data_IF_320695339040
#
_entry.id   IF_320695339040
#
_cell.length_a   1.000
_cell.length_b   1.000
_cell.length_c   1.000
_cell.angle_alpha   90.00
_cell.angle_beta   90.00
_cell.angle_gamma   90.00
#
_symmetry.space_group_name_H-M   'P 1'
#
loop_
_entity.id
_entity.type
_entity.pdbx_description
1 polymer ?
#
# COMPACT_ATOMS: atom_id res chain seq x y z
N UNK A 1 -0.82 -7.94 -3.08
CA UNK A 1 -2.49 -8.10 -4.25
C UNK A 1 -2.79 -6.52 -4.48
N UNK A 2 -3.73 -6.35 -5.75
CA UNK A 2 -4.19 -5.05 -5.90
C UNK A 2 -4.95 -4.69 -5.62
N UNK A 3 -5.76 -5.60 -3.95
CA UNK A 3 -6.52 -4.71 -2.98
C UNK A 3 -5.86 -3.69 -2.37
N UNK A 4 -4.33 -4.13 -1.53
CA UNK A 4 -3.98 -3.07 -0.83
C UNK A 4 -3.41 -1.98 -1.52
N UNK A 5 -3.02 -2.21 -2.97
CA UNK A 5 -2.74 -1.14 -3.39
C UNK A 5 -4.24 0.13 -4.01
N UNK A 6 -5.00 -0.36 -4.38
CA UNK A 6 -6.59 0.31 -4.51
C UNK A 6 -6.76 1.04 -2.83
N UNK A 7 -6.68 0.31 -1.87
CA UNK A 7 -7.07 0.61 -0.50
C UNK A 7 -5.88 2.05 -0.14
N UNK A 8 -4.64 1.58 -0.31
CA UNK A 8 -3.50 2.75 -0.71
C UNK A 8 -3.90 4.13 -1.14
N UNK A 9 -4.20 3.79 -2.73
CA UNK A 9 -4.70 4.90 -3.45
C UNK A 9 -6.11 6.00 -3.00
N UNK A 10 -7.27 4.99 -2.27
CA UNK A 10 -8.27 5.84 -1.43
C UNK A 10 -7.61 6.54 -0.37
N UNK A 11 -7.10 5.97 0.47
CA UNK A 11 -6.58 6.27 2.16
C UNK A 11 -5.56 7.66 1.85
N UNK A 12 -4.22 7.28 0.62
CA UNK A 12 -3.29 8.94 0.57
C UNK A 12 -4.40 9.60 -0.38
N UNK A 13 -5.45 9.04 -1.17
CA UNK A 13 -6.11 10.57 -2.27
C UNK A 13 -5.11 10.65 -3.22
N UNK A 14 -4.44 10.10 -3.23
CA UNK A 14 -3.30 10.00 -4.53
C UNK A 14 -3.89 9.65 -5.69
N UNK A 15 -3.72 11.46 -6.39
CA UNK A 15 -4.23 11.91 -7.96
C UNK A 15 -3.83 10.80 -8.83
N UNK A 16 -2.98 10.46 -8.96
CA UNK A 16 -1.79 9.68 -10.43
C UNK A 16 -2.23 8.19 -9.71
N UNK A 17 -2.68 7.44 -8.51
CA UNK A 17 -2.52 6.15 -8.18
C UNK A 17 -3.88 6.08 -8.59
N UNK A 18 -5.25 7.00 -8.31
CA UNK A 18 -6.08 6.96 -8.52
C UNK A 18 -6.95 6.82 -9.49
N UNK A 19 -6.50 7.89 -10.40
CA UNK A 19 -6.22 7.51 -11.94
C UNK A 19 -5.96 6.52 -12.93
N UNK A 20 -4.30 5.82 -12.40
CA UNK A 20 -3.90 4.73 -12.60
C UNK A 20 -5.48 3.44 -12.80
N UNK A 21 -6.00 3.43 -11.83
CA UNK A 21 -7.06 2.39 -11.38
C UNK A 21 -8.29 2.82 -12.15
N UNK A 22 -8.30 4.05 -12.39
CA UNK A 22 -9.84 4.09 -13.53
C UNK A 22 -9.61 3.96 -14.71
N UNK A 23 -8.11 4.15 -15.34
CA UNK A 23 -8.08 3.53 -16.10
C UNK A 23 -7.98 2.22 -16.65
N UNK A 24 -7.62 1.48 -15.66
CA UNK A 24 -6.99 0.25 -15.49
C UNK A 24 -6.37 -0.23 -16.08
N UNK A 25 -5.45 0.48 -15.83
CA UNK A 25 -3.33 0.40 -16.25
C UNK A 25 -3.05 -0.37 -15.00
N UNK A 26 -2.33 -1.22 -15.70
CA UNK A 26 -1.17 -1.89 -14.14
C UNK A 26 -0.61 -1.16 -13.47
N UNK A 27 -0.43 -1.17 -12.82
CA UNK A 27 0.00 0.06 -11.34
C UNK A 27 1.72 -0.46 -11.72
N UNK A 28 2.05 -1.56 -11.52
CA UNK A 28 3.33 -2.51 -11.59
C UNK A 28 3.97 -1.98 -12.91
N UNK A 29 3.60 -1.63 -13.89
CA UNK A 29 3.95 -1.21 -15.33
C UNK A 29 4.12 0.60 -15.61
N UNK A 30 2.84 1.12 -14.93
CA UNK A 30 3.51 2.32 -14.16
C UNK A 30 4.15 2.91 -13.16
N UNK A 31 4.55 2.27 -12.72
CA UNK A 31 5.49 2.46 -11.60
C UNK A 31 6.62 1.95 -12.22
N UNK A 32 6.82 1.33 -12.92
CA UNK A 32 8.28 0.73 -13.82
C UNK A 32 8.62 2.16 -14.55
N UNK A 33 7.32 2.47 -15.25
CA UNK A 33 8.00 3.88 -16.48
C UNK A 33 8.30 4.58 -15.39
N UNK A 34 7.63 5.25 -14.12
CA UNK A 34 8.11 6.17 -13.46
C UNK A 34 9.46 5.92 -12.85
N UNK A 35 10.04 5.03 -11.96
CA UNK A 35 11.50 4.54 -11.61
C UNK A 35 12.03 4.18 -12.85
N UNK A 36 12.38 3.63 -14.00
CA UNK A 36 13.01 3.23 -14.69
C UNK A 36 13.19 4.06 -16.04
N UNK A 37 12.31 4.13 -16.62
CA UNK A 37 12.02 5.19 -17.87
C UNK A 37 12.15 4.39 -18.87
N UNK A 38 11.56 4.71 -20.17
CA UNK A 38 11.40 4.56 -21.09
C UNK A 38 12.64 3.39 -21.69
N UNK A 39 13.86 4.14 -21.71
CA UNK A 39 15.21 3.96 -21.65
C UNK A 39 16.25 2.92 -20.89
N UNK A 40 15.71 2.52 -20.37
CA UNK A 40 16.33 1.90 -18.92
C UNK A 40 17.20 0.52 -19.77
N UNK A 41 17.09 0.12 -20.49
CA UNK A 41 18.14 -1.33 -21.44
C UNK A 41 17.42 -2.31 -20.93
N UNK A 42 16.12 -2.48 -19.67
CA UNK A 42 15.80 -3.65 -19.09
C UNK A 42 14.83 -4.42 -19.74
N UNK A 43 14.12 -5.08 -20.38
CA UNK A 43 13.41 -5.68 -20.52
C UNK A 43 11.61 -5.13 -19.60
N UNK A 44 10.67 -5.20 -20.26
CA UNK A 44 9.64 -4.22 -19.60
C UNK A 44 8.99 -5.76 -18.34
N UNK A 45 9.62 -7.27 -18.75
CA UNK A 45 9.06 -8.04 -17.77
C UNK A 45 9.60 -7.37 -16.24
N UNK A 46 11.40 -7.60 -16.86
CA UNK A 46 12.04 -7.37 -15.39
C UNK A 46 11.82 -6.23 -14.74
N UNK A 47 11.76 -4.58 -15.50
CA UNK A 47 11.23 -3.74 -14.92
C UNK A 47 9.98 -3.69 -13.86
N UNK A 48 8.53 -4.49 -14.48
CA UNK A 48 7.36 -4.65 -14.12
C UNK A 48 7.89 -4.99 -12.41
N UNK A 49 8.83 -6.15 -12.75
CA UNK A 49 9.11 -7.44 -11.52
C UNK A 49 9.43 -6.92 -10.35
N UNK A 50 10.42 -5.92 -11.08
CA UNK A 50 11.33 -4.79 -9.92
C UNK A 50 10.45 -3.97 -9.53
N UNK A 51 9.62 -2.80 -10.15
CA UNK A 51 8.62 -1.92 -10.01
C UNK A 51 7.60 -2.83 -8.72
N UNK A 52 7.02 -4.01 -9.32
CA UNK A 52 6.17 -4.93 -8.13
C UNK A 52 6.58 -4.97 -6.89
N UNK A 53 8.17 -5.24 -6.92
CA UNK A 53 9.03 -5.06 -5.58
C UNK A 53 8.86 -3.64 -4.60
N UNK A 54 9.08 -2.80 -5.51
CA UNK A 54 9.29 -1.20 -4.94
C UNK A 54 7.76 -0.94 -4.19
N UNK A 55 6.79 -1.27 -5.48
CA UNK A 55 4.99 -1.05 -4.48
C UNK A 55 5.10 -1.58 -3.20
N UNK A 56 5.57 -2.69 -3.10
CA UNK A 56 5.53 -3.88 -1.87
C UNK A 56 6.20 -3.05 -1.03
N UNK A 57 7.53 -3.32 -1.54
CA UNK A 57 8.67 -2.86 0.20
C UNK A 57 8.07 -1.64 0.75
N UNK A 58 7.34 -0.77 -0.50
CA UNK A 58 7.02 0.90 0.13
C UNK A 58 5.91 0.85 0.90
N UNK A 59 5.08 -0.15 0.64
CA UNK A 59 3.78 -0.25 1.25
C UNK A 59 3.91 -1.21 2.99
N UNK A 60 4.78 -1.64 2.91
CA UNK A 60 5.36 -2.49 4.01
C UNK A 60 6.63 -1.97 5.16
N UNK A 61 6.82 -0.54 4.39
CA UNK A 61 8.05 0.76 5.24
C UNK A 61 8.97 -0.07 5.14
N UNK A 62 10.09 -0.95 3.91
CA UNK A 62 11.08 -1.09 4.19
C UNK A 62 11.97 0.19 3.39
N UNK A 63 13.38 -0.30 4.13
CA UNK A 63 13.90 0.83 3.63
C UNK A 63 15.21 0.84 2.32
N UNK A 64 15.61 1.55 1.88
CA UNK A 64 16.45 1.52 1.10
C UNK A 64 17.58 0.31 0.80
N UNK A 65 18.17 0.05 2.66
CA UNK A 65 18.89 -1.01 2.85
C UNK A 65 17.88 -2.36 2.20
N UNK A 66 16.95 -2.87 2.96
CA UNK A 66 16.11 -3.78 2.51
C UNK A 66 15.83 -4.02 1.11
N UNK A 67 15.41 -2.72 0.44
CA UNK A 67 14.93 -3.25 -0.64
C UNK A 67 16.23 -3.38 -2.03
N UNK A 68 17.28 -2.94 -1.73
CA UNK A 68 18.47 -2.64 -2.40
C UNK A 68 18.94 -4.44 -2.13
N UNK A 69 18.96 -5.31 -1.32
CA UNK A 69 19.24 -6.82 -1.03
C UNK A 69 18.21 -7.34 -1.98
N UNK A 70 16.97 -7.17 -1.56
CA UNK A 70 16.02 -7.91 -2.26
C UNK A 70 15.95 -7.54 -3.68
N UNK A 71 16.48 -6.78 -4.71
CA UNK A 71 16.26 -6.67 -6.23
C UNK A 71 17.65 -6.05 -6.75
N UNK A 72 18.73 -6.99 -5.83
CA UNK A 72 20.07 -7.24 -6.18
C UNK A 72 20.68 -6.09 -6.44
N UNK A 73 20.67 -4.86 -5.60
CA UNK A 73 21.37 -3.61 -6.64
C UNK A 73 21.65 -2.88 -5.61
N UNK A 74 22.44 -1.32 -5.96
CA UNK A 74 22.68 -0.51 -4.81
C UNK A 74 22.20 -0.01 -3.57
N UNK A 75 22.79 0.22 -2.53
CA UNK A 75 21.46 0.99 -2.04
C UNK A 75 21.63 2.28 -2.30
N UNK A 76 22.14 2.82 -3.00
CA UNK A 76 22.02 4.42 -4.01
C UNK A 76 21.14 3.96 -4.87
N UNK A 77 20.96 2.95 -5.52
CA UNK A 77 20.02 2.64 -6.78
C UNK A 77 18.53 2.39 -6.14
N UNK A 78 18.44 1.84 -5.00
CA UNK A 78 17.49 1.43 -4.07
C UNK A 78 16.68 2.77 -3.63
N UNK A 79 17.96 3.82 -3.07
CA UNK A 79 16.86 5.23 -2.76
C UNK A 79 16.71 6.10 -4.17
N UNK A 80 17.00 5.83 -5.00
CA UNK A 80 16.76 6.57 -6.16
C UNK A 80 15.19 5.92 -6.79
N UNK A 81 14.79 4.67 -6.20
CA UNK A 81 14.02 3.79 -7.04
C UNK A 81 12.59 4.54 -5.79
N UNK A 82 13.04 4.73 -4.86
CA UNK A 82 12.27 5.05 -3.44
C UNK A 82 11.91 6.61 -3.81
N UNK A 83 13.09 7.63 -4.34
CA UNK A 83 12.60 8.90 -4.55
C UNK A 83 11.24 9.24 -5.95
N UNK A 84 12.19 8.35 -6.76
CA UNK A 84 10.94 8.58 -8.42
C UNK A 84 10.25 7.90 -7.66
N UNK A 85 9.66 7.21 -6.70
CA UNK A 85 8.46 6.49 -6.41
C UNK A 85 7.55 7.80 -5.75
N UNK A 86 8.02 8.03 -4.96
CA UNK A 86 7.60 9.25 -4.07
C UNK A 86 7.24 10.33 -4.76
N UNK A 87 8.16 10.64 -6.22
CA UNK A 87 7.61 11.91 -6.59
C UNK A 87 6.72 11.81 -7.71
N UNK A 88 6.65 10.37 -8.24
CA UNK A 88 5.34 9.74 -9.03
C UNK A 88 4.12 9.82 -8.25
N UNK A 89 4.06 9.21 -7.00
CA UNK A 89 3.08 9.14 -6.00
C UNK A 89 2.75 10.67 -4.90
N UNK A 90 2.91 11.85 -4.83
CA UNK A 90 3.32 12.29 -3.85
C UNK A 90 2.41 12.43 -2.68
N UNK A 91 1.01 11.88 -2.75
CA UNK A 91 0.01 11.55 -1.82
C UNK A 91 0.32 10.60 -1.25
N UNK A 92 0.65 9.37 -1.84
CA UNK A 92 1.24 8.31 -0.38
C UNK A 92 2.07 8.82 0.49
N UNK A 93 2.69 9.73 0.36
CA UNK A 93 4.26 10.09 1.10
C UNK A 93 3.38 11.19 2.19
N UNK A 94 2.71 12.01 2.05
CA UNK A 94 1.98 12.88 2.73
C UNK A 94 0.85 11.91 3.49
N UNK A 95 0.53 10.66 3.05
CA UNK A 95 -0.58 9.48 3.91
C UNK A 95 0.86 8.97 5.01
N UNK A 96 1.50 8.61 4.75
CA UNK A 96 2.82 7.77 5.76
C UNK A 96 2.82 9.22 6.93
N UNK A 97 3.82 9.96 6.43
CA UNK A 97 3.59 10.77 7.03
C UNK A 97 2.72 11.57 8.05
N UNK A 98 1.41 11.71 7.56
CA UNK A 98 0.59 11.86 8.34
C UNK A 98 -0.25 10.95 9.45
N UNK A 99 -0.10 9.43 9.15
CA UNK A 99 -0.32 8.33 9.37
C UNK A 99 0.51 8.49 10.84
N UNK A 100 1.44 8.10 10.33
CA UNK A 100 2.41 8.32 11.84
C UNK A 100 2.85 9.15 12.53
N UNK A 101 2.48 10.82 12.34
CA UNK A 101 1.94 11.62 13.37
C UNK A 101 1.27 11.65 14.19
N UNK A 102 -0.09 10.96 13.40
CA UNK A 102 -1.36 10.96 14.22
C UNK A 102 -1.25 9.51 15.22
N UNK A 103 -0.46 8.51 14.71
CA UNK A 103 -0.78 7.50 15.70
C UNK A 103 0.70 7.76 16.35
N UNK A 104 1.46 8.74 16.68
CA UNK A 104 2.32 9.10 17.57
C UNK A 104 1.75 9.94 18.81
N UNK A 105 1.00 10.77 18.55
CA UNK A 105 -0.68 12.06 19.14
C UNK A 105 -1.16 10.55 19.90
N UNK A 106 -1.99 9.73 19.61
CA UNK A 106 -3.03 9.01 19.48
C UNK A 106 -2.56 7.71 20.23
N UNK A 107 -1.72 7.29 19.95
CA UNK A 107 -0.99 5.45 20.60
C UNK A 107 -1.47 4.60 19.34
N UNK A 108 -2.66 4.99 18.77
CA UNK A 108 -3.30 3.95 17.98
C UNK A 108 -3.15 4.43 16.21
N UNK A 109 -3.69 3.70 15.44
CA UNK A 109 -3.94 3.36 14.08
C UNK A 109 -5.07 2.67 14.22
N UNK A 110 -6.18 2.94 12.88
CA UNK A 110 -7.28 2.58 12.47
C UNK A 110 -7.45 2.17 11.01
N UNK A 111 -8.27 1.23 10.44
CA UNK A 111 -8.93 0.98 9.60
C UNK A 111 -9.85 1.72 9.36
N UNK A 112 -10.27 1.82 7.89
CA UNK A 112 -11.60 2.81 7.45
C UNK A 112 -12.95 2.38 8.05
N UNK A 113 -12.87 1.03 8.78
CA UNK A 113 -13.77 0.09 8.94
C UNK A 113 -14.11 0.58 10.69
N UNK A 114 -13.11 1.05 11.03
CA UNK A 114 -13.14 2.32 12.92
C UNK A 114 -12.13 0.91 13.91
N UNK A 115 -11.59 -0.15 13.09
CA UNK A 115 -10.36 -1.17 13.75
C UNK A 115 -9.88 -0.84 14.02
N UNK A 116 -9.05 -0.96 15.45
CA UNK A 116 -8.02 -0.30 16.12
C UNK A 116 -6.66 -1.04 16.38
N UNK A 117 -5.84 -0.39 16.49
CA UNK A 117 -4.39 -1.21 16.94
C UNK A 117 -3.47 -0.58 17.45
N UNK A 118 -3.57 -0.39 18.99
CA UNK A 118 -2.56 0.19 19.97
C UNK A 118 -0.89 -0.14 18.82
N UNK A 119 -0.10 1.41 18.81
CA UNK A 119 1.38 1.35 18.52
C UNK A 119 1.64 1.66 19.63
N UNK A 120 2.11 1.49 21.04
CA UNK A 120 2.54 2.50 21.98
C UNK A 120 4.33 2.37 21.96
N UNK A 121 5.21 1.79 21.00
CA UNK A 121 6.17 1.73 20.67
C UNK A 121 6.55 2.82 20.17
N UNK A 122 6.13 3.34 18.83
CA UNK A 122 6.18 4.23 18.33
C UNK A 122 7.20 5.81 18.76
N UNK A 123 6.81 6.06 19.85
CA UNK A 123 7.39 7.09 20.66
C UNK A 123 8.82 6.25 21.60
N UNK A 124 9.02 5.04 21.36
CA UNK A 124 10.25 3.99 22.14
C UNK A 124 11.53 5.09 21.64
N UNK A 125 12.60 5.21 22.65
CA UNK A 125 13.54 5.54 22.73
C UNK A 125 14.69 4.44 21.98
N UNK A 126 14.25 3.20 22.27
CA UNK A 126 14.95 2.37 21.20
C UNK A 126 14.79 2.42 19.60
N UNK A 127 15.86 2.68 19.07
CA UNK A 127 15.20 2.98 17.53
C UNK A 127 14.96 1.55 16.84
N UNK A 128 15.26 0.39 16.81
CA UNK A 128 14.65 -0.80 16.17
C UNK A 128 13.45 -1.11 16.15
N UNK A 129 12.51 -0.90 17.63
CA UNK A 129 11.59 -0.94 18.11
C UNK A 129 10.54 0.02 17.56
N UNK A 130 10.76 1.31 17.49
CA UNK A 130 10.31 1.91 16.62
C UNK A 130 9.96 2.11 15.10
N UNK A 131 11.06 1.93 14.90
CA UNK A 131 11.33 1.42 13.27
C UNK A 131 10.82 0.17 13.07
N UNK A 132 10.64 -0.83 13.91
CA UNK A 132 9.27 -1.85 13.65
C UNK A 132 7.97 -1.71 14.16
N UNK A 133 7.64 -0.65 14.81
CA UNK A 133 6.35 -0.18 14.93
C UNK A 133 5.89 0.76 13.88
N UNK A 134 6.64 1.76 13.31
CA UNK A 134 6.48 2.47 12.06
C UNK A 134 6.05 1.84 11.34
N UNK A 135 6.36 0.70 10.94
CA UNK A 135 5.76 -0.53 9.48
C UNK A 135 4.58 -0.46 9.85
N UNK A 136 4.42 -0.97 11.17
CA UNK A 136 3.16 -1.36 11.83
C UNK A 136 2.28 -0.24 11.54
N UNK A 137 2.38 0.55 11.67
CA UNK A 137 1.39 1.77 12.08
C UNK A 137 1.47 2.10 10.45
N UNK A 138 1.92 2.16 9.78
CA UNK A 138 1.58 2.43 8.38
C UNK A 138 0.99 1.62 7.98
N UNK A 139 1.41 -0.16 7.71
CA UNK A 139 0.91 -0.95 7.14
C UNK A 139 -0.87 -1.47 7.19
N UNK A 140 -0.94 -1.30 8.86
CA UNK A 140 -1.75 -1.82 9.66
C UNK A 140 -3.41 -1.03 8.54
N UNK A 141 -3.38 0.10 8.63
CA UNK A 141 -4.57 1.17 8.02
C UNK A 141 -5.02 0.48 6.59
N UNK A 142 -3.89 -0.01 6.18
CA UNK A 142 -4.18 -0.80 4.55
C UNK A 142 -4.26 -1.91 4.53
N UNK A 143 -3.29 -2.57 5.33
CA UNK A 143 -3.91 -4.51 5.21
C UNK A 143 -5.21 -4.65 5.60
N UNK A 144 -5.35 -3.90 6.91
CA UNK A 144 -6.05 -3.96 7.84
C UNK A 144 -7.56 -3.77 7.16
N UNK A 145 -7.84 -2.78 6.23
CA UNK A 145 -8.71 -2.17 5.82
C UNK A 145 -9.08 -3.28 4.45
N UNK A 146 -7.92 -4.00 3.87
CA UNK A 146 -8.31 -4.56 2.96
C UNK A 146 -9.03 -6.20 3.21
N UNK A 147 -8.47 -6.33 4.46
CA UNK A 147 -9.12 -7.32 5.41
C UNK A 147 -10.40 -7.40 5.58
N UNK A 148 -10.81 -6.56 6.06
CA UNK A 148 -11.85 -5.74 6.50
C UNK A 148 -12.74 -5.98 5.51
N UNK A 149 -12.79 -5.22 4.14
CA UNK A 149 -13.60 -5.61 3.04
C UNK A 149 -13.97 -6.84 3.00
N UNK A 150 -12.80 -8.34 2.35
CA UNK A 150 -12.81 -9.20 2.44
C UNK A 150 -13.96 -10.10 3.17
N UNK A 151 -13.80 -9.64 4.37
CA UNK A 151 -14.67 -10.15 5.33
C UNK A 151 -16.53 -10.06 5.28
N UNK A 152 -16.20 -8.90 5.07
CA UNK A 152 -17.39 -7.72 4.54
C UNK A 152 -18.28 -8.71 3.55
N UNK A 153 -17.41 -8.85 1.81
CA UNK A 153 -17.51 -9.78 1.09
C UNK A 153 -18.50 -10.76 1.75
N UNK A 154 -17.44 -11.69 2.18
CA UNK A 154 -17.74 -12.73 2.51
C UNK A 154 -19.23 -13.42 3.51
N UNK A 155 -19.26 -12.16 4.56
CA UNK A 155 -20.64 -11.71 4.56
C UNK A 155 -21.90 -11.79 3.81
N UNK A 156 -21.39 -10.41 3.07
CA UNK A 156 -22.41 -10.32 1.96
C UNK A 156 -23.00 -11.61 1.16
N UNK A 157 -21.86 -11.67 0.52
CA UNK A 157 -21.85 -13.57 -0.58
C UNK A 157 -22.77 -14.53 0.61
N UNK A 158 -22.08 -14.67 1.50
CA UNK A 158 -22.94 -16.06 2.84
C UNK A 158 -24.71 -15.65 2.31
N UNK A 159 -25.06 -14.27 2.94
CA UNK A 159 -26.55 -13.80 3.22
C UNK A 159 -26.69 -13.78 1.89
N UNK A 160 -26.77 -13.26 0.50
CA UNK A 160 -26.86 -13.69 -0.53
C UNK A 160 -27.42 -14.92 -0.75
N UNK A 161 -26.68 -15.88 -0.34
CA UNK A 161 -26.93 -17.36 -0.46
C UNK A 161 -27.93 -18.06 0.04
N UNK A 162 -27.44 -17.69 1.05
CA UNK A 162 -29.00 -18.23 2.49
C UNK A 162 -30.05 -17.50 1.93
N UNK A 163 -30.43 -16.19 1.62
CA UNK A 163 -31.79 -15.65 1.47
C UNK A 163 -32.24 -16.20 -0.40
N UNK A 164 -31.48 -17.26 -1.03
CA UNK A 164 -32.09 -17.66 -2.35
C UNK A 164 -32.17 -17.11 -3.12
N UNK A 165 -32.64 -17.63 -4.30
CA UNK A 165 -32.98 -16.57 -5.88
C UNK A 165 -33.77 -16.11 -5.61
N UNK A 166 -34.16 -14.21 -5.20
CA UNK A 166 -35.02 -13.85 -5.70
C UNK A 166 -36.15 -14.11 -6.36
N UNK A 167 -37.51 -14.61 -5.65
CA UNK A 167 -38.09 -15.55 -6.46
C UNK A 167 -38.59 -14.41 -8.12
N UNK A 168 -39.36 -14.56 -8.74
CA UNK A 168 -39.44 -14.31 -9.81
C UNK A 168 -40.76 -13.12 -9.33
N UNK A 169 -40.31 -11.78 -9.53
CA UNK A 169 -41.54 -10.38 -8.97
C UNK A 169 -42.76 -10.95 -9.65
N UNK A 170 -43.68 -10.98 -9.00
CA UNK A 170 -45.24 -11.33 -9.20
C UNK A 170 -45.58 -10.45 -10.02
N UNK A 171 -46.17 -10.75 -11.26
CA UNK A 171 -46.83 -9.53 -12.06
C UNK A 171 -48.08 -9.34 -11.07
#
# INVERSE_FOLDING_TARGET
SQIELRVLAHLSGDAALIEAFQRGEDIHDRTALGIFGANSGLDRKEMRSRAKMVNYALLYGKTAFTLARDIGVSQQAAQAFIDAYFAGFPGVRVFIDRTLQEARVSGVVKTIFGRRRPVPELNSSNGQLRAATERIAVNMPIQGTAADIMKRAMIDVHQALMAGPAGPAGR
#
